data_IF_232294743229
#
_entry.id   IF_232294743229
#
_cell.length_a   1.000
_cell.length_b   1.000
_cell.length_c   1.000
_cell.angle_alpha   90.00
_cell.angle_beta   90.00
_cell.angle_gamma   90.00
#
_symmetry.space_group_name_H-M   'P 1'
#
loop_
_entity.id
_entity.type
_entity.pdbx_description
1 polymer ?
#
# COMPACT_ATOMS: atom_id res chain seq x y z
N UNK A 1 17.09 -4.19 3.39
CA UNK A 1 17.54 -3.45 2.71
C UNK A 1 16.26 -2.95 1.64
N UNK A 2 16.04 -1.84 0.74
CA UNK A 2 14.86 -1.08 0.65
C UNK A 2 14.90 -1.76 -1.13
N UNK A 3 13.46 -1.68 -1.57
CA UNK A 3 12.84 -2.02 -2.42
C UNK A 3 14.01 -1.24 -3.78
N UNK A 4 13.76 -1.54 -4.80
CA UNK A 4 14.38 -1.38 -6.29
C UNK A 4 13.31 -0.11 -6.53
N UNK A 5 14.10 1.02 -6.96
CA UNK A 5 12.86 2.25 -6.99
C UNK A 5 12.00 1.96 -7.98
N UNK A 6 12.75 1.70 -9.07
CA UNK A 6 12.11 1.73 -10.36
C UNK A 6 11.01 0.47 -10.91
N UNK A 7 11.55 -0.77 -9.75
CA UNK A 7 10.20 -1.36 -10.06
C UNK A 7 9.50 -1.52 -9.04
N UNK A 8 9.27 -0.31 -7.70
CA UNK A 8 7.96 -0.12 -7.55
C UNK A 8 7.50 1.30 -8.37
N UNK A 9 8.14 1.99 -9.30
CA UNK A 9 7.79 2.98 -9.68
C UNK A 9 6.77 2.79 -11.25
N UNK A 10 7.24 1.28 -11.70
CA UNK A 10 6.57 0.28 -12.68
C UNK A 10 5.70 0.03 -11.83
N UNK A 11 5.31 -0.47 -11.00
CA UNK A 11 3.98 -1.48 -10.44
C UNK A 11 3.13 -0.46 -10.18
N UNK A 12 3.41 1.19 -9.85
CA UNK A 12 2.05 1.56 -9.37
C UNK A 12 1.65 2.11 -10.72
N UNK A 13 2.85 2.31 -11.87
CA UNK A 13 1.74 3.02 -12.95
C UNK A 13 1.09 2.89 -13.63
N UNK A 14 0.24 4.20 -14.05
CA UNK A 14 -1.26 4.04 -14.19
C UNK A 14 -2.65 3.58 -12.90
N UNK A 15 -1.92 3.72 -11.73
CA UNK A 15 -2.34 3.38 -10.63
C UNK A 15 -3.37 5.20 -10.08
N UNK A 16 -4.51 4.62 -9.89
CA UNK A 16 -5.10 6.34 -9.53
C UNK A 16 -4.32 6.76 -8.06
N UNK A 17 -4.76 8.04 -7.73
CA UNK A 17 -3.91 8.94 -6.30
C UNK A 17 -4.63 7.99 -5.26
N UNK A 18 -6.01 7.67 -5.01
CA UNK A 18 -6.24 7.14 -4.04
C UNK A 18 -6.73 5.68 -4.15
N UNK A 19 -6.21 4.90 -3.49
CA UNK A 19 -5.88 3.25 -3.51
C UNK A 19 -7.30 2.90 -2.82
N UNK A 20 -8.06 1.92 -3.02
CA UNK A 20 -9.36 1.47 -2.30
C UNK A 20 -8.19 -0.24 -1.86
N UNK A 21 -8.60 -0.72 -0.82
CA UNK A 21 -8.11 -2.03 -0.06
C UNK A 21 -7.78 -2.98 -1.48
N UNK A 22 -9.43 -3.12 -2.39
CA UNK A 22 -9.22 -4.04 -3.20
C UNK A 22 -7.95 -4.20 -4.19
N UNK A 23 -8.53 -2.64 -4.62
CA UNK A 23 -7.32 -2.44 -5.43
C UNK A 23 -5.67 -2.70 -5.01
N UNK A 24 -5.21 -2.55 -4.27
CA UNK A 24 -4.25 -3.11 -3.61
C UNK A 24 -4.15 -4.91 -3.22
N UNK A 25 -5.35 -5.23 -2.91
CA UNK A 25 -5.14 -6.82 -2.86
C UNK A 25 -5.03 -7.14 -4.25
N UNK A 26 -5.46 -6.74 -4.97
CA UNK A 26 -5.39 -6.60 -6.67
C UNK A 26 -4.02 -6.44 -7.15
N UNK A 27 -3.88 -5.23 -7.25
CA UNK A 27 -2.28 -5.04 -7.10
C UNK A 27 -0.57 -6.05 -6.22
N UNK A 28 -0.93 -6.58 -5.58
CA UNK A 28 0.03 -7.08 -5.02
C UNK A 28 -0.70 -8.79 -4.61
N UNK A 29 -1.79 -9.06 -5.30
CA UNK A 29 -2.05 -10.41 -5.22
C UNK A 29 -1.81 -10.93 -4.01
N UNK A 30 -2.75 -10.14 -2.76
CA UNK A 30 -2.55 -10.32 -1.79
C UNK A 30 -4.04 -10.25 -1.28
N UNK A 31 -4.50 -11.27 0.31
CA UNK A 31 -5.51 -10.76 0.47
C UNK A 31 -5.86 -9.80 1.16
N UNK A 32 -7.30 -9.19 1.78
CA UNK A 32 -7.20 -8.57 2.47
C UNK A 32 -6.97 -8.68 3.90
N UNK A 33 -7.21 -9.63 4.21
CA UNK A 33 -6.32 -9.60 5.73
C UNK A 33 -4.82 -9.46 5.75
N UNK A 34 -4.21 -9.41 4.45
CA UNK A 34 -2.91 -9.28 4.85
C UNK A 34 -2.59 -7.64 4.50
N UNK A 35 -3.32 -7.08 3.87
CA UNK A 35 -3.58 -5.31 3.60
C UNK A 35 -3.93 -4.76 4.95
N UNK A 36 -5.00 -5.32 5.46
CA UNK A 36 -5.51 -4.90 7.13
C UNK A 36 -4.27 -5.09 7.70
N UNK A 37 -3.12 -6.26 7.67
CA UNK A 37 -1.79 -6.30 8.63
C UNK A 37 -1.33 -4.97 8.46
N UNK A 38 -1.03 -4.85 7.29
CA UNK A 38 -0.33 -4.18 6.69
C UNK A 38 -0.51 -2.26 7.02
N UNK A 39 -1.65 -2.26 7.17
CA UNK A 39 -2.20 -0.86 7.97
C UNK A 39 -2.26 -0.86 9.46
N UNK A 40 -2.29 -2.06 10.66
CA UNK A 40 -2.75 -2.31 11.64
C UNK A 40 -1.35 -2.20 12.19
N UNK A 41 -0.37 -2.77 11.39
CA UNK A 41 0.64 -3.40 12.73
C UNK A 41 1.96 -2.98 11.79
N UNK A 42 2.02 -3.28 10.49
CA UNK A 42 3.31 -2.32 9.49
C UNK A 42 3.23 -1.07 9.22
N UNK A 43 2.33 0.07 9.79
CA UNK A 43 2.25 1.25 9.16
C UNK A 43 1.95 1.77 8.34
N UNK A 44 1.28 1.07 7.17
CA UNK A 44 0.58 1.60 6.20
C UNK A 44 -0.16 2.70 6.07
N UNK A 45 0.18 3.90 5.49
CA UNK A 45 -0.68 5.34 5.78
C UNK A 45 -2.35 5.21 5.14
N UNK A 46 -3.27 5.45 5.95
CA UNK A 46 -4.22 5.58 5.48
C UNK A 46 -4.86 6.64 5.65
N UNK A 47 -5.45 7.57 4.73
CA UNK A 47 -6.55 8.74 4.74
C UNK A 47 -7.94 8.26 5.55
N UNK A 48 -8.70 8.89 5.57
CA UNK A 48 -10.04 8.39 6.12
C UNK A 48 -10.65 9.49 5.11
N UNK A 49 -11.66 9.61 4.17
CA UNK A 49 -12.67 10.10 3.40
C UNK A 49 -13.88 9.97 3.59
N UNK A 50 -14.21 9.86 4.99
CA UNK A 50 -15.48 9.80 5.26
C UNK A 50 -15.85 8.31 6.44
N UNK A 51 -16.87 8.44 7.26
CA UNK A 51 -16.97 8.02 8.49
C UNK A 51 -16.64 6.31 8.72
N UNK A 52 -17.19 5.57 7.58
CA UNK A 52 -16.35 4.31 7.16
C UNK A 52 -15.40 3.80 6.26
N UNK A 53 -15.31 4.81 5.33
CA UNK A 53 -14.52 4.77 3.91
C UNK A 53 -13.36 5.24 4.13
N UNK A 54 -11.64 4.25 3.87
CA UNK A 54 -10.70 4.71 3.95
C UNK A 54 -9.56 4.37 2.45
N UNK A 55 -8.94 5.28 2.60
CA UNK A 55 -7.88 5.02 1.16
C UNK A 55 -6.20 5.34 1.32
N UNK A 56 -5.98 4.42 0.84
CA UNK A 56 -4.32 5.50 0.53
C UNK A 56 -3.93 5.65 -0.26
N UNK A 57 -3.29 6.55 0.18
CA UNK A 57 -2.84 7.60 -0.96
C UNK A 57 -1.06 6.87 -1.72
N UNK A 58 -1.45 7.13 -3.21
CA UNK A 58 -0.65 6.15 -4.13
C UNK A 58 1.02 6.52 -3.59
N UNK A 59 1.61 7.91 -3.33
CA UNK A 59 2.86 8.14 -3.22
C UNK A 59 3.00 7.86 -1.55
N UNK A 60 1.88 7.59 -0.60
CA UNK A 60 2.09 7.24 0.58
C UNK A 60 2.74 5.17 0.45
N UNK A 61 1.64 4.71 -0.42
CA UNK A 61 2.09 3.57 -0.95
C UNK A 61 3.55 3.60 -0.94
N UNK A 62 3.90 3.80 -2.17
CA UNK A 62 4.94 4.02 -2.79
C UNK A 62 6.12 4.22 -2.01
N UNK A 63 6.30 5.24 -0.99
CA UNK A 63 7.24 5.23 -0.07
C UNK A 63 6.82 4.11 1.42
N UNK A 64 5.76 3.56 1.49
CA UNK A 64 6.14 2.03 2.33
C UNK A 64 6.58 1.03 1.67
N UNK A 65 6.15 0.91 0.39
CA UNK A 65 7.08 -0.31 -0.27
C UNK A 65 8.33 -0.53 -0.67
N UNK A 66 8.85 0.58 -0.80
CA UNK A 66 10.09 1.18 -0.54
C UNK A 66 10.61 0.99 0.64
N UNK A 67 10.09 0.47 1.57
CA UNK A 67 10.56 0.26 3.12
C UNK A 67 10.15 -1.33 3.25
N UNK A 68 9.15 -1.23 2.65
CA UNK A 68 8.57 -3.10 3.17
C UNK A 68 8.98 -4.18 3.19
N UNK A 69 10.47 -4.50 2.31
CA UNK A 69 11.60 -5.63 2.47
C UNK A 69 12.11 -5.80 4.15
N UNK A 70 11.96 -4.54 4.82
CA UNK A 70 12.79 -4.41 5.99
C UNK A 70 11.67 -4.52 7.33
N UNK A 71 10.35 -4.70 7.31
CA UNK A 71 9.34 -4.71 8.22
C UNK A 71 9.42 -6.19 8.71
N UNK A 72 9.48 -6.97 9.63
CA UNK A 72 10.04 -8.01 9.99
C UNK A 72 8.56 -8.42 10.16
N UNK A 73 7.43 -9.60 9.68
CA UNK A 73 6.50 -10.24 10.29
C UNK A 73 6.74 -10.83 11.98
#
# INVERSE_FOLDING_TARGET
MMNDPRAVDTLLEGQPELLTTDEICTLMRVSQGTVLRWIKDQKLPVISVGPRLRRVQLSHFREWLLQADEIKD
#
